data_IF_205194831312
#
_entry.id   IF_205194831312
#
_cell.length_a   1.000
_cell.length_b   1.000
_cell.length_c   1.000
_cell.angle_alpha   90.00
_cell.angle_beta   90.00
_cell.angle_gamma   90.00
#
_symmetry.space_group_name_H-M   'P 1'
#
loop_
_entity.id
_entity.type
_entity.pdbx_description
1 polymer ?
#
# COMPACT_ATOMS: atom_id res chain seq x y z
N UNK A 1 -1.94 -6.64 -20.99
CA UNK A 1 -2.55 -7.83 -20.43
C UNK A 1 -3.32 -7.39 -19.30
N UNK A 2 -4.27 -8.21 -19.08
CA UNK A 2 -4.98 -7.80 -17.55
C UNK A 2 -4.53 -8.63 -16.35
N UNK A 3 -3.55 -7.60 -15.41
CA UNK A 3 -3.18 -8.63 -14.43
C UNK A 3 -4.16 -9.31 -13.35
N UNK A 4 -4.29 -10.16 -12.77
CA UNK A 4 -4.91 -10.69 -11.51
C UNK A 4 -4.70 -10.00 -10.28
N UNK A 5 -5.61 -9.32 -9.92
CA UNK A 5 -5.69 -7.89 -8.54
C UNK A 5 -5.73 -9.38 -7.73
N UNK A 6 -4.89 -9.53 -6.54
CA UNK A 6 -5.29 -10.16 -5.18
C UNK A 6 -6.67 -9.77 -4.76
N UNK A 7 -7.24 -11.26 -4.10
CA UNK A 7 -8.57 -10.79 -3.38
C UNK A 7 -8.45 -11.30 -2.07
N UNK A 8 -8.91 -10.34 -1.15
CA UNK A 8 -8.85 -10.17 0.36
C UNK A 8 -10.49 -10.33 0.80
N UNK A 9 -10.54 -10.84 2.31
CA UNK A 9 -11.75 -10.91 2.54
C UNK A 9 -11.71 -10.00 3.62
N UNK A 10 -12.76 -9.01 3.69
CA UNK A 10 -12.98 -8.64 5.05
C UNK A 10 -14.27 -8.29 5.84
N UNK A 11 -14.58 -8.91 6.63
CA UNK A 11 -15.54 -8.88 7.53
C UNK A 11 -16.78 -9.95 6.55
N UNK A 12 -16.62 -10.95 5.57
CA UNK A 12 -17.45 -11.58 4.84
C UNK A 12 -17.42 -10.79 3.23
N UNK A 13 -17.11 -9.53 2.84
CA UNK A 13 -16.93 -9.19 1.61
C UNK A 13 -15.68 -8.78 1.41
N UNK A 14 -15.76 -9.36 -0.10
CA UNK A 14 -14.56 -9.93 -0.86
C UNK A 14 -14.24 -8.61 -1.72
N UNK A 15 -12.93 -8.07 -1.22
CA UNK A 15 -12.14 -6.69 -2.32
C UNK A 15 -11.08 -7.29 -2.72
N UNK A 16 -11.06 -6.66 -3.96
CA UNK A 16 -9.59 -6.38 -4.80
C UNK A 16 -8.88 -5.60 -4.41
N UNK A 17 -7.68 -6.15 -4.00
CA UNK A 17 -6.41 -5.14 -3.98
C UNK A 17 -5.74 -4.46 -5.13
N UNK A 18 -5.78 -2.97 -5.34
CA UNK A 18 -5.29 -2.55 -6.68
C UNK A 18 -4.29 -1.59 -6.52
N UNK A 19 -3.33 -2.04 -5.94
CA UNK A 19 -1.91 -0.76 -5.15
C UNK A 19 -2.16 0.14 -6.68
N UNK A 20 -1.55 -0.04 -7.51
CA UNK A 20 -1.95 0.64 -8.74
C UNK A 20 -2.23 2.10 -8.80
N UNK A 21 -3.79 1.58 -8.37
CA UNK A 21 -4.88 3.06 -8.14
C UNK A 21 -5.21 2.91 -6.97
N UNK A 22 -4.25 2.59 -6.14
CA UNK A 22 -4.32 2.41 -4.43
C UNK A 22 -6.14 2.39 -3.80
N UNK A 23 -6.42 1.81 -4.31
CA UNK A 23 -7.86 1.21 -3.61
C UNK A 23 -8.24 -0.18 -3.52
N UNK A 24 -8.85 -0.52 -2.54
CA UNK A 24 -10.00 -1.72 -2.49
C UNK A 24 -11.03 -1.28 -3.19
N UNK A 25 -11.03 -2.29 -4.14
CA UNK A 25 -12.18 -2.34 -5.11
C UNK A 25 -13.27 -3.77 -4.40
N UNK A 26 -14.53 -3.43 -4.22
CA UNK A 26 -15.38 -4.59 -3.86
C UNK A 26 -15.67 -5.24 -4.97
N UNK A 27 -15.36 -6.94 -5.00
CA UNK A 27 -15.57 -7.39 -6.01
C UNK A 27 -17.41 -7.40 -6.67
N UNK A 28 -18.06 -7.70 -5.65
CA UNK A 28 -19.23 -7.62 -6.27
C UNK A 28 -19.97 -6.27 -6.75
N UNK A 29 -19.53 -5.09 -6.17
CA UNK A 29 -19.71 -3.86 -6.27
C UNK A 29 -18.90 -3.06 -7.16
N UNK A 30 -17.91 -2.57 -8.39
CA UNK A 30 -16.60 -2.11 -8.00
C UNK A 30 -17.22 -0.52 -8.13
N UNK A 31 -18.06 -0.54 -8.06
CA UNK A 31 -18.56 1.28 -7.85
C UNK A 31 -18.03 1.36 -5.76
N UNK A 32 -18.02 0.90 -4.91
CA UNK A 32 -17.82 0.44 -4.15
C UNK A 32 -16.52 0.77 -3.74
N UNK A 33 -15.89 2.04 -3.59
CA UNK A 33 -14.33 1.74 -3.35
C UNK A 33 -13.92 2.26 -2.19
N UNK A 34 -12.80 1.67 -1.22
CA UNK A 34 -12.08 2.08 -0.17
C UNK A 34 -10.66 2.46 -1.18
N UNK A 35 -10.50 3.94 -0.71
CA UNK A 35 -8.97 4.42 -1.40
C UNK A 35 -8.24 4.36 0.20
N UNK A 36 -7.05 4.07 0.16
CA UNK A 36 -5.90 4.34 0.60
C UNK A 36 -5.22 4.95 1.38
N UNK A 37 -5.64 6.22 0.72
CA UNK A 37 -5.71 7.33 1.53
C UNK A 37 -6.23 7.22 2.86
N UNK A 38 -6.96 6.77 3.14
CA UNK A 38 -8.27 6.41 4.35
C UNK A 38 -7.48 5.11 5.34
N UNK A 39 -6.41 5.30 5.25
CA UNK A 39 -5.77 4.53 5.93
C UNK A 39 -4.27 4.85 6.61
N UNK A 40 -3.75 4.68 7.55
CA UNK A 40 -2.72 4.89 8.26
C UNK A 40 -1.47 3.74 8.31
N UNK A 41 -0.74 3.87 8.47
CA UNK A 41 0.67 2.96 8.53
C UNK A 41 0.90 2.31 10.05
N UNK A 42 0.41 1.66 10.26
CA UNK A 42 0.83 0.31 11.39
C UNK A 42 1.90 -0.64 11.26
N UNK A 43 2.93 -0.30 11.65
CA UNK A 43 4.08 -1.04 11.59
C UNK A 43 4.85 -1.06 9.76
N UNK A 44 4.65 -2.37 9.85
CA UNK A 44 4.69 -3.00 8.01
C UNK A 44 3.65 -2.89 7.40
N UNK A 45 2.00 -2.77 8.21
CA UNK A 45 1.27 -2.71 7.46
C UNK A 45 0.35 -1.62 7.16
N UNK A 46 -0.75 -1.77 6.76
CA UNK A 46 -2.09 -0.13 7.17
C UNK A 46 -3.34 -0.55 7.65
N UNK A 47 -3.74 0.04 8.51
CA UNK A 47 -4.87 -0.10 9.12
C UNK A 47 -5.92 0.85 9.04
N UNK A 48 -7.26 1.20 8.96
CA UNK A 48 -8.13 1.69 8.92
C UNK A 48 -9.71 1.35 9.52
N UNK A 49 -10.51 2.14 9.58
CA UNK A 49 -12.06 1.99 10.01
C UNK A 49 -12.94 1.11 8.98
N UNK A 50 -13.60 0.22 9.15
CA UNK A 50 -14.41 -0.80 8.59
C UNK A 50 -15.85 -0.64 8.91
N UNK A 51 -16.78 0.20 8.15
CA UNK A 51 -18.21 -0.25 8.32
C UNK A 51 -18.91 -0.97 8.05
N UNK A 52 -19.20 -2.03 8.51
CA UNK A 52 -19.73 -3.14 8.19
C UNK A 52 -20.90 -3.32 7.42
N UNK A 53 -21.91 -2.12 7.54
CA UNK A 53 -23.27 -2.02 6.93
C UNK A 53 -22.79 -1.71 5.44
N UNK A 54 -22.64 -0.23 5.38
CA UNK A 54 -21.91 0.06 3.87
C UNK A 54 -20.37 -0.12 3.67
N UNK A 55 -19.86 -1.27 4.07
CA UNK A 55 -19.15 -2.17 3.43
C UNK A 55 -17.99 -1.20 3.04
N UNK A 56 -17.57 -0.14 3.87
CA UNK A 56 -16.75 1.16 3.09
C UNK A 56 -16.24 1.74 4.57
N UNK A 57 -14.54 2.36 4.24
CA UNK A 57 -14.42 3.05 5.80
C UNK A 57 -15.73 4.26 5.65
N UNK A 58 -15.48 5.00 6.34
CA UNK A 58 -16.61 6.30 6.89
C UNK A 58 -15.90 7.36 7.09
N UNK A 59 -15.29 8.33 5.79
CA UNK A 59 -14.21 9.00 6.16
C UNK A 59 -14.75 10.80 7.26
N UNK A 60 -15.96 10.38 7.76
CA UNK A 60 -16.68 11.88 8.43
C UNK A 60 -16.07 10.83 9.98
N UNK A 61 -16.18 9.46 10.52
CA UNK A 61 -15.38 9.39 11.61
C UNK A 61 -13.78 8.75 11.45
N UNK A 62 -13.10 8.68 10.60
CA UNK A 62 -11.87 8.29 10.37
C UNK A 62 -10.88 9.67 10.43
N UNK A 63 -10.31 9.99 11.50
CA UNK A 63 -8.90 10.84 11.45
C UNK A 63 -7.65 10.25 12.12
N UNK A 64 -6.81 10.79 11.36
CA UNK A 64 -5.50 10.85 11.83
C UNK A 64 -4.69 10.28 13.70
N UNK A 65 -5.87 11.25 14.00
CA UNK A 65 -5.93 11.29 15.90
C UNK A 65 -6.26 9.78 16.52
N UNK A 66 -6.87 9.06 15.82
CA UNK A 66 -8.15 7.79 16.31
C UNK A 66 -6.82 6.84 16.56
N UNK A 67 -6.82 6.42 18.09
CA UNK A 67 -6.34 5.42 18.31
C UNK A 67 -6.97 3.79 17.71
N UNK A 68 -6.43 2.79 17.10
CA UNK A 68 -7.09 1.33 16.96
C UNK A 68 -7.55 0.91 18.30
N UNK A 69 -6.89 0.69 19.47
CA UNK A 69 -6.90 0.74 20.52
C UNK A 69 -8.43 1.64 21.54
N UNK A 70 -9.04 2.46 20.81
CA UNK A 70 -9.84 3.28 21.57
C UNK A 70 -11.36 2.43 21.07
N UNK A 71 -12.18 2.77 22.53
CA UNK A 71 -13.49 2.25 22.11
C UNK A 71 -14.32 3.00 20.92
N UNK A 72 -14.98 1.82 19.86
CA UNK A 72 -15.59 2.18 18.86
C UNK A 72 -16.95 3.12 19.08
N UNK A 73 -17.32 3.88 19.05
CA UNK A 73 -18.83 4.19 18.75
C UNK A 73 -19.62 3.27 18.77
N UNK A 74 -19.67 2.59 18.04
CA UNK A 74 -20.77 1.31 17.90
C UNK A 74 -19.67 -0.30 17.22
N UNK A 75 -19.31 -0.67 18.23
CA UNK A 75 -18.13 -1.82 17.52
C UNK A 75 -19.04 -2.67 16.79
N UNK A 76 -20.52 -3.17 16.95
CA UNK A 76 -21.30 -3.83 16.45
C UNK A 76 -21.34 -3.48 14.56
N UNK A 77 -21.18 -1.97 14.69
CA UNK A 77 -21.08 -1.56 13.28
C UNK A 77 -19.61 -1.70 12.47
N UNK A 78 -18.92 -1.20 13.27
CA UNK A 78 -17.21 -0.60 13.10
C UNK A 78 -16.56 -1.88 13.37
N UNK A 79 -15.20 -1.75 12.37
CA UNK A 79 -14.29 -2.42 12.67
C UNK A 79 -12.61 -1.92 12.34
N UNK A 80 -11.75 -2.01 13.52
CA UNK A 80 -10.45 -1.78 13.00
C UNK A 80 -9.82 -3.41 11.47
N UNK A 81 -9.46 -2.72 10.93
CA UNK A 81 -9.31 -3.56 9.71
C UNK A 81 -7.80 -3.46 9.19
N UNK A 82 -6.55 -4.42 9.77
CA UNK A 82 -5.44 -4.32 9.23
C UNK A 82 -4.93 -5.15 8.14
N UNK A 83 -4.60 -4.40 7.03
CA UNK A 83 -3.58 -4.94 6.16
C UNK A 83 -2.44 -5.51 5.78
N UNK A 84 -1.61 -6.22 5.24
CA UNK A 84 -0.72 -6.73 5.32
C UNK A 84 0.26 -5.29 4.40
N UNK A 85 1.63 -5.39 4.42
CA UNK A 85 2.28 -4.52 3.44
C UNK A 85 1.64 -4.57 2.21
N UNK A 86 1.48 -3.51 1.65
CA UNK A 86 0.87 -3.60 0.36
C UNK A 86 2.29 -4.22 -0.74
N UNK A 87 3.34 -4.41 -0.63
CA UNK A 87 4.62 -5.32 -1.24
C UNK A 87 3.90 -6.94 -1.15
N UNK A 88 3.60 -7.02 -0.13
CA UNK A 88 3.26 -8.31 0.43
C UNK A 88 1.41 -8.87 -0.66
N UNK A 89 0.55 -8.05 -0.50
CA UNK A 89 -0.86 -8.27 -1.28
C UNK A 89 -0.46 -7.77 -2.47
N UNK A 90 0.26 -7.32 -3.51
CA UNK A 90 -0.05 -6.81 -4.87
C UNK A 90 1.35 -6.83 -5.40
N UNK A 91 2.75 -7.26 -5.30
CA UNK A 91 4.18 -6.88 -5.29
C UNK A 91 3.86 -6.36 -6.97
N UNK A 92 2.86 -7.34 -7.52
CA UNK A 92 3.31 -6.81 -9.28
C UNK A 92 2.58 -5.02 -9.06
N UNK A 93 1.79 -4.31 -8.26
CA UNK A 93 1.10 -3.25 -8.60
C UNK A 93 2.39 -2.62 -8.13
N UNK A 94 2.57 -2.72 -6.88
CA UNK A 94 4.30 -1.94 -6.47
C UNK A 94 5.00 -1.94 -7.54
N UNK A 95 5.86 -3.10 -8.37
CA UNK A 95 6.63 -3.00 -9.09
C UNK A 95 6.05 -2.03 -10.51
N UNK A 96 4.95 -1.80 -10.61
CA UNK A 96 4.39 -1.61 -11.95
C UNK A 96 4.05 -0.17 -11.42
N UNK A 97 4.07 0.34 -10.26
CA UNK A 97 3.30 1.74 -9.72
C UNK A 97 4.71 2.54 -9.73
N UNK A 98 6.48 1.87 -9.30
CA UNK A 98 7.35 2.49 -8.97
C UNK A 98 8.27 2.03 -10.21
N UNK A 99 7.73 1.36 -11.17
CA UNK A 99 9.09 1.04 -12.14
C UNK A 99 10.18 -0.13 -11.80
N UNK A 100 9.94 -0.84 -10.98
CA UNK A 100 10.23 -1.30 -10.37
C UNK A 100 10.52 -2.88 -11.10
N UNK A 101 11.35 -3.26 -11.21
CA UNK A 101 11.21 -4.79 -11.47
C UNK A 101 10.75 -5.73 -10.84
N UNK A 102 10.06 -6.62 -10.55
CA UNK A 102 9.11 -7.55 -9.91
C UNK A 102 10.41 -8.51 -9.30
N UNK A 103 11.34 -8.88 -9.96
CA UNK A 103 12.18 -9.57 -9.48
C UNK A 103 13.03 -9.08 -8.44
N UNK A 104 12.97 -7.56 -8.41
CA UNK A 104 13.75 -6.95 -7.14
C UNK A 104 12.72 -6.66 -6.00
N UNK A 105 11.40 -6.82 -6.16
CA UNK A 105 10.62 -7.54 -4.68
C UNK A 105 9.91 -8.55 -4.12
N UNK A 106 10.39 -9.48 -5.67
CA UNK A 106 10.03 -11.13 -4.56
C UNK A 106 11.90 -11.63 -4.62
N UNK A 107 12.05 -11.41 -3.62
CA UNK A 107 13.65 -12.03 -3.42
C UNK A 107 14.15 -12.88 -3.33
N UNK A 108 14.05 -13.78 -4.72
CA UNK A 108 14.74 -14.97 -4.84
C UNK A 108 14.90 -14.91 -6.32
N UNK A 109 16.22 -14.95 -6.61
CA UNK A 109 17.21 -14.63 -7.76
C UNK A 109 17.21 -13.10 -8.39
N UNK A 110 18.75 -12.63 -7.69
CA UNK A 110 19.26 -11.50 -8.57
C UNK A 110 19.29 -11.96 -9.95
N UNK A 111 18.89 -11.13 -10.89
CA UNK A 111 19.56 -11.19 -12.15
C UNK A 111 20.89 -11.27 -12.33
N UNK A 112 21.85 -12.40 -12.85
CA UNK A 112 23.36 -12.79 -12.76
C UNK A 112 23.74 -10.99 -13.97
N UNK A 113 23.98 -10.17 -13.31
CA UNK A 113 24.22 -9.52 -13.85
C UNK A 113 24.03 -8.00 -14.43
N UNK A 114 23.49 -7.84 -13.33
CA UNK A 114 23.33 -5.95 -13.40
C UNK A 114 24.59 -5.48 -12.52
N UNK A 115 25.61 -4.66 -13.26
CA UNK A 115 26.37 -3.86 -12.44
C UNK A 115 25.91 -3.37 -11.46
N UNK A 116 26.16 -2.76 -10.17
CA UNK A 116 25.86 -1.82 -9.26
C UNK A 116 25.67 -0.46 -9.81
N UNK A 117 25.20 0.04 -9.98
CA UNK A 117 24.98 1.28 -10.45
C UNK A 117 25.89 2.00 -10.07
N UNK A 118 27.22 2.42 -11.01
CA UNK A 118 28.27 3.46 -10.33
C UNK A 118 27.74 4.95 -10.14
N UNK A 119 27.27 5.31 -8.52
CA UNK A 119 27.44 6.52 -8.22
C UNK A 119 28.69 7.06 -9.01
N UNK A 120 28.74 7.04 -10.03
CA UNK A 120 30.16 8.37 -10.71
C UNK A 120 29.30 9.31 -9.89
N UNK A 121 30.12 9.93 -8.58
CA UNK A 121 30.37 11.10 -8.01
C UNK A 121 32.11 10.43 -7.95
N UNK A 122 32.56 10.54 -9.23
CA UNK A 122 34.06 11.20 -9.31
C UNK A 122 34.06 12.51 -8.96
N UNK A 123 34.79 12.77 -7.96
CA UNK A 123 36.06 13.52 -7.86
C UNK A 123 36.03 14.79 -8.91
N UNK A 124 36.57 16.15 -8.55
CA UNK A 124 37.05 16.58 -6.98
C UNK A 124 37.18 17.93 -7.29
N UNK A 125 37.91 18.76 -6.39
CA UNK A 125 38.55 20.27 -6.14
C UNK A 125 38.82 20.63 -7.77
N UNK A 126 38.44 22.40 -7.77
CA UNK A 126 39.02 23.49 -8.10
C UNK A 126 38.47 24.70 -7.87
N UNK A 127 38.60 25.10 -6.66
CA UNK A 127 38.72 26.73 -6.86
C UNK A 127 39.91 27.25 -6.08
N UNK A 128 40.69 27.60 -7.56
CA UNK A 128 41.70 28.84 -7.66
C UNK A 128 41.45 29.73 -6.38
N UNK A 129 42.44 30.33 -6.06
CA UNK A 129 42.55 31.86 -6.20
C UNK A 129 44.12 32.28 -5.39
N UNK A 130 44.97 32.42 -5.95
CA UNK A 130 45.70 33.59 -5.73
C UNK A 130 45.71 33.81 -4.44
N UNK A 131 46.58 34.69 -3.49
CA UNK A 131 47.71 35.49 -3.65
C UNK A 131 48.68 35.21 -2.49
#
# INVERSE_FOLDING_TARGET
>A
MKRKLPLIDIEGTWFLVDVLHEELRQKDNPVNRISFSAFYQEGEGYTFLYDKVEKNSPPELFSDQMDPNDPLPDPDRYVWVTLAALMELDPIGIALKYDIPIELLCGDQAPPGLPPDREDSDEDEQEDIFH
#
